data_IF_944790150943
#
_entry.id   IF_944790150943
#
_cell.length_a   1.000
_cell.length_b   1.000
_cell.length_c   1.000
_cell.angle_alpha   90.00
_cell.angle_beta   90.00
_cell.angle_gamma   90.00
#
_symmetry.space_group_name_H-M   'P 1'
#
loop_
_entity.id
_entity.type
_entity.pdbx_description
1 polymer ?
#
# COMPACT_ATOMS: atom_id res chain seq x y z
N UNK A 1 44.20 -60.18 36.80
CA UNK A 1 44.38 -60.05 35.22
C UNK A 1 43.53 -61.15 34.33
N UNK A 2 42.76 -60.49 33.63
CA UNK A 2 41.94 -60.77 32.62
C UNK A 2 40.86 -61.11 32.78
N UNK A 3 39.91 -61.12 32.29
CA UNK A 3 39.41 -60.33 30.89
C UNK A 3 37.44 -60.27 31.37
N UNK A 4 37.15 -59.06 30.88
CA UNK A 4 35.51 -58.48 30.53
C UNK A 4 35.23 -58.94 29.43
N UNK A 5 34.30 -59.49 29.29
CA UNK A 5 33.42 -59.78 27.96
C UNK A 5 32.75 -58.32 27.33
N UNK A 6 33.37 -58.05 26.14
CA UNK A 6 32.93 -56.60 25.42
C UNK A 6 31.18 -57.21 24.88
N UNK A 7 30.51 -56.39 24.95
CA UNK A 7 28.84 -56.15 24.34
C UNK A 7 28.60 -55.48 23.28
N UNK A 8 28.60 -55.39 22.20
CA UNK A 8 28.61 -54.73 21.11
C UNK A 8 26.79 -54.46 21.13
N UNK A 9 26.44 -53.64 21.40
CA UNK A 9 24.72 -52.78 20.66
C UNK A 9 24.91 -52.86 19.32
N UNK A 10 24.11 -53.67 18.47
CA UNK A 10 23.83 -52.92 17.12
C UNK A 10 23.02 -52.30 17.24
N UNK A 11 23.33 -51.15 16.80
CA UNK A 11 21.95 -50.30 16.87
C UNK A 11 20.99 -50.34 15.73
N UNK A 12 19.72 -50.93 15.83
CA UNK A 12 18.86 -51.35 14.79
C UNK A 12 18.26 -49.58 14.53
N UNK A 13 18.83 -49.21 13.92
CA UNK A 13 17.63 -47.93 12.96
C UNK A 13 16.56 -47.68 12.45
N UNK A 14 15.88 -47.69 13.08
CA UNK A 14 13.99 -47.41 12.61
C UNK A 14 13.79 -46.34 12.61
N UNK A 15 14.03 -46.53 10.83
CA UNK A 15 13.52 -44.83 10.07
C UNK A 15 12.08 -45.24 9.77
N UNK A 16 11.27 -44.97 10.85
CA UNK A 16 9.68 -43.71 11.16
C UNK A 16 10.10 -43.21 9.75
N UNK A 17 9.41 -43.96 8.46
CA UNK A 17 8.52 -43.27 7.52
C UNK A 17 7.85 -42.03 7.90
N UNK A 18 8.55 -40.72 7.54
CA UNK A 18 7.39 -39.32 7.73
C UNK A 18 6.42 -39.57 6.36
N UNK A 19 5.45 -39.91 6.70
CA UNK A 19 4.32 -39.94 5.73
C UNK A 19 3.91 -38.08 5.21
N UNK A 20 4.87 -38.13 4.65
CA UNK A 20 4.53 -36.36 3.95
C UNK A 20 3.33 -36.19 3.96
N UNK A 21 1.95 -35.99 4.37
CA UNK A 21 0.86 -35.78 3.24
C UNK A 21 1.06 -35.17 2.22
N UNK A 22 0.15 -35.38 1.24
CA UNK A 22 0.37 -34.61 0.11
C UNK A 22 0.35 -33.69 -0.05
N UNK A 23 1.31 -32.52 -1.03
CA UNK A 23 0.91 -31.77 -0.99
C UNK A 23 -0.68 -31.09 -1.80
N UNK A 24 -1.04 -29.85 -1.44
CA UNK A 24 -2.53 -30.44 -2.52
C UNK A 24 -2.19 -29.64 -3.71
N UNK A 25 -2.17 -30.16 -4.96
CA UNK A 25 -2.34 -29.74 -6.47
C UNK A 25 -2.57 -28.63 -6.84
N UNK A 26 -1.17 -27.44 -6.84
CA UNK A 26 -1.64 -26.78 -7.05
C UNK A 26 -2.55 -25.84 -8.56
N UNK A 27 -2.63 -27.42 -9.44
CA UNK A 27 -3.18 -27.04 -10.22
C UNK A 27 -5.21 -27.70 -10.11
N UNK A 28 -5.17 -27.85 -9.24
CA UNK A 28 -6.79 -28.39 -8.81
C UNK A 28 -7.02 -27.43 -7.42
N UNK A 29 -6.25 -26.39 -7.69
CA UNK A 29 -6.63 -25.34 -6.40
C UNK A 29 -7.40 -24.32 -7.11
N UNK A 30 -8.75 -24.40 -7.05
CA UNK A 30 -9.82 -23.64 -7.35
C UNK A 30 -10.12 -22.47 -6.07
N UNK A 31 -9.51 -21.37 -6.43
CA UNK A 31 -9.93 -20.33 -5.49
C UNK A 31 -11.00 -19.61 -6.34
N UNK A 32 -11.36 -18.60 -5.73
CA UNK A 32 -12.75 -17.67 -6.25
C UNK A 32 -11.76 -16.47 -7.04
N UNK A 33 -11.14 -16.26 -6.74
CA UNK A 33 -9.95 -15.31 -7.72
C UNK A 33 -8.76 -15.73 -7.50
N UNK A 34 -7.40 -14.91 -8.54
CA UNK A 34 -6.44 -15.19 -8.81
C UNK A 34 -5.70 -13.89 -7.53
N UNK A 35 -6.76 -12.59 -7.60
CA UNK A 35 -6.11 -11.87 -6.59
C UNK A 35 -7.04 -11.08 -6.50
N UNK A 36 -6.96 -10.69 -4.81
CA UNK A 36 -8.05 -9.65 -4.23
C UNK A 36 -6.90 -8.46 -3.98
N UNK A 37 -7.89 -7.38 -4.32
CA UNK A 37 -7.04 -5.76 -3.75
C UNK A 37 -7.85 -5.16 -2.94
N UNK A 38 -7.44 -4.96 -2.04
CA UNK A 38 -8.02 -4.15 -0.67
C UNK A 38 -7.42 -2.95 -0.80
N UNK A 39 -8.87 -2.30 -1.57
CA UNK A 39 -8.60 -0.86 -1.43
C UNK A 39 -8.82 -0.17 -2.98
N UNK A 40 -9.61 0.71 -3.24
CA UNK A 40 -10.31 1.50 -4.37
C UNK A 40 -9.62 2.88 -4.56
N UNK A 41 -7.91 3.14 -4.01
CA UNK A 41 -7.58 4.19 -4.45
C UNK A 41 -6.84 4.09 -5.86
N UNK A 42 -5.73 4.86 -6.05
CA UNK A 42 -5.40 4.70 -7.35
C UNK A 42 -4.05 3.71 -7.37
N UNK A 43 -3.53 3.50 -6.72
CA UNK A 43 -2.45 1.84 -6.15
C UNK A 43 -3.55 0.86 -6.54
N UNK A 44 -5.08 0.72 -6.34
CA UNK A 44 -5.65 -0.58 -6.18
C UNK A 44 -6.51 -0.52 -7.64
N UNK A 45 -6.79 1.36 -8.18
CA UNK A 45 -6.87 0.91 -9.55
C UNK A 45 -6.39 0.62 -10.37
N UNK A 46 -4.49 1.10 -10.24
CA UNK A 46 -3.86 0.69 -11.32
C UNK A 46 -3.43 -0.70 -11.49
N UNK A 47 -3.71 -1.41 -10.20
CA UNK A 47 -3.40 -2.90 -9.82
C UNK A 47 -4.59 -3.42 -10.56
N UNK A 48 -5.76 -3.09 -10.26
CA UNK A 48 -6.99 -3.97 -11.05
C UNK A 48 -6.78 -3.84 -12.61
N UNK A 49 -6.63 -2.33 -13.12
CA UNK A 49 -7.00 -2.45 -14.65
C UNK A 49 -5.44 -3.11 -15.48
N UNK A 50 -4.16 -3.26 -14.22
CA UNK A 50 -3.06 -4.33 -14.89
C UNK A 50 -3.74 -5.88 -14.91
N UNK A 51 -4.64 -6.30 -13.71
CA UNK A 51 -4.69 -7.40 -13.64
C UNK A 51 -6.18 -8.03 -15.12
N UNK A 52 -7.07 -6.75 -15.27
CA UNK A 52 -7.78 -7.31 -15.99
C UNK A 52 -7.17 -7.25 -18.07
N UNK A 53 -6.41 -6.10 -17.72
CA UNK A 53 -5.59 -6.20 -19.22
C UNK A 53 -4.97 -7.58 -19.54
N UNK A 54 -4.40 -8.32 -18.56
CA UNK A 54 -3.56 -9.44 -18.59
C UNK A 54 -4.90 -11.18 -18.07
N UNK A 55 -6.44 -10.42 -18.04
CA UNK A 55 -7.54 -11.55 -18.16
C UNK A 55 -6.79 -12.33 -16.73
N UNK A 56 -6.18 -11.92 -15.95
CA UNK A 56 -6.42 -12.74 -14.15
C UNK A 56 -7.85 -12.45 -13.63
N UNK A 57 -8.37 -13.36 -12.89
CA UNK A 57 -9.96 -12.62 -12.41
C UNK A 57 -9.37 -12.11 -11.09
N UNK A 58 -9.94 -11.14 -10.64
CA UNK A 58 -9.77 -10.44 -9.41
C UNK A 58 -10.98 -9.50 -9.29
N UNK A 59 -10.64 -9.43 -7.91
CA UNK A 59 -12.13 -8.99 -7.15
C UNK A 59 -11.03 -7.54 -6.22
N UNK A 60 -11.74 -6.65 -7.01
CA UNK A 60 -11.17 -5.25 -5.57
C UNK A 60 -12.54 -4.83 -4.32
N UNK A 61 -12.08 -5.16 -3.14
CA UNK A 61 -13.15 -4.49 -2.04
C UNK A 61 -12.48 -3.09 -1.58
N UNK A 62 -13.53 -1.87 -1.67
CA UNK A 62 -13.23 -0.88 -0.95
C UNK A 62 -14.23 -0.31 -0.31
N UNK A 63 -13.29 0.19 1.00
CA UNK A 63 -14.17 0.74 1.61
C UNK A 63 -14.49 2.34 1.36
N UNK A 64 -14.22 3.02 0.78
CA UNK A 64 -14.61 4.31 -0.09
C UNK A 64 -14.05 5.48 1.22
N UNK A 65 -13.11 5.04 1.68
CA UNK A 65 -12.70 6.39 2.97
C UNK A 65 -10.66 6.47 1.92
N UNK A 66 -10.83 7.36 0.97
CA UNK A 66 -9.67 8.16 0.45
C UNK A 66 -8.91 8.47 1.37
N UNK A 67 -7.82 9.26 0.91
CA UNK A 67 -6.72 9.99 2.14
C UNK A 67 -6.83 11.75 1.43
N UNK A 68 -7.36 11.61 0.09
CA UNK A 68 -7.88 12.74 -0.62
C UNK A 68 -9.54 13.16 -0.42
N UNK A 69 -10.00 12.28 -0.16
CA UNK A 69 -11.08 12.75 0.00
C UNK A 69 -11.92 14.04 0.45
N UNK A 70 -11.09 14.80 1.61
CA UNK A 70 -11.06 16.54 1.95
C UNK A 70 -10.95 17.51 0.88
N UNK A 71 -10.06 17.06 -0.20
CA UNK A 71 -9.36 18.29 -1.14
C UNK A 71 -10.76 18.71 -2.23
N UNK A 72 -10.57 19.78 -3.01
CA UNK A 72 -11.71 20.07 -3.15
C UNK A 72 -11.62 18.89 -4.83
N UNK A 73 -10.26 19.61 -5.08
CA UNK A 73 -10.06 18.90 -6.59
C UNK A 73 -8.25 18.49 -6.30
N UNK A 74 -8.17 17.19 -7.39
CA UNK A 74 -6.38 16.59 -7.46
C UNK A 74 -5.48 17.52 -8.66
N UNK A 75 -4.66 18.08 -8.48
CA UNK A 75 -3.61 18.58 -9.75
C UNK A 75 -2.28 17.03 -9.78
N UNK A 76 -1.80 17.67 -10.48
CA UNK A 76 -0.30 16.41 -11.01
C UNK A 76 -0.39 15.02 -11.58
N UNK A 77 -2.08 15.23 -12.21
CA UNK A 77 -2.14 13.89 -12.79
C UNK A 77 -2.18 14.54 -14.52
N UNK A 78 -1.72 14.21 -14.82
CA UNK A 78 -1.84 14.07 -16.92
C UNK A 78 -2.87 13.53 -17.00
N UNK A 79 -3.76 14.17 -17.93
CA UNK A 79 -5.50 13.87 -18.40
C UNK A 79 -6.16 14.03 -17.55
N UNK A 80 -6.11 14.54 -16.08
CA UNK A 80 -7.08 14.57 -14.48
C UNK A 80 -6.36 15.43 -14.32
N UNK A 81 -5.82 16.65 -14.45
CA UNK A 81 -5.48 17.73 -13.59
C UNK A 81 -6.98 18.69 -13.57
N UNK A 82 -7.04 19.45 -12.41
CA UNK A 82 -7.81 19.77 -11.87
C UNK A 82 -9.47 19.10 -11.45
N UNK A 83 -9.60 17.72 -11.74
CA UNK A 83 -11.03 17.30 -11.90
C UNK A 83 -11.39 16.86 -9.97
N UNK A 84 -12.31 16.55 -9.35
CA UNK A 84 -12.72 16.02 -8.13
C UNK A 84 -11.67 14.57 -7.74
N UNK A 85 -11.71 14.56 -7.02
CA UNK A 85 -10.89 13.31 -7.03
C UNK A 85 -11.94 11.83 -7.39
N UNK A 86 -13.14 12.11 -6.84
CA UNK A 86 -13.70 11.16 -6.87
C UNK A 86 -14.50 11.38 -8.23
N UNK A 87 -14.28 11.83 -9.16
CA UNK A 87 -14.77 12.43 -10.74
C UNK A 87 -13.79 11.09 -11.16
N UNK A 88 -12.33 11.34 -11.08
CA UNK A 88 -10.59 10.69 -11.23
C UNK A 88 -11.52 9.02 -10.91
N UNK A 89 -11.67 8.65 -9.69
CA UNK A 89 -11.64 7.35 -9.29
C UNK A 89 -12.74 6.61 -10.34
N UNK A 90 -14.12 7.89 -10.44
CA UNK A 90 -15.32 7.35 -11.01
C UNK A 90 -14.79 6.88 -12.44
N UNK A 91 -14.32 7.30 -13.18
CA UNK A 91 -13.76 7.98 -14.60
C UNK A 91 -12.41 6.44 -14.51
N UNK A 92 -11.46 6.24 -14.11
CA UNK A 92 -10.96 5.24 -13.90
C UNK A 92 -11.88 3.56 -13.61
N UNK A 93 -12.69 3.83 -13.39
CA UNK A 93 -13.79 2.52 -12.86
C UNK A 93 -14.99 2.22 -14.19
N UNK A 94 -15.00 2.73 -14.45
CA UNK A 94 -16.07 2.72 -16.13
C UNK A 94 -15.16 2.38 -17.23
N UNK A 95 -13.72 2.74 -17.42
CA UNK A 95 -12.82 2.18 -18.18
C UNK A 95 -12.24 0.77 -17.86
N UNK A 96 -12.10 0.29 -16.40
CA UNK A 96 -11.99 -0.98 -15.80
C UNK A 96 -13.02 -1.96 -16.44
N UNK A 97 -14.34 -1.08 -16.30
CA UNK A 97 -15.58 -2.19 -16.24
C UNK A 97 -15.54 -2.70 -17.29
N UNK A 98 -15.06 -2.71 -18.53
CA UNK A 98 -14.40 -3.16 -19.66
C UNK A 98 -13.98 -4.52 -20.07
N UNK A 99 -13.27 -4.77 -18.55
CA UNK A 99 -12.46 -6.36 -18.67
C UNK A 99 -13.40 -6.91 -17.98
N UNK A 100 -14.00 -7.96 -18.43
CA UNK A 100 -14.75 -8.92 -17.77
C UNK A 100 -14.33 -10.22 -17.03
N UNK A 101 -13.13 -10.19 -16.48
CA UNK A 101 -12.32 -10.99 -15.59
C UNK A 101 -12.27 -10.01 -14.33
N UNK A 102 -12.24 -8.61 -13.84
CA UNK A 102 -12.32 -8.24 -12.79
C UNK A 102 -13.61 -7.49 -12.59
N UNK A 103 -13.72 -7.50 -11.56
CA UNK A 103 -15.07 -6.82 -10.46
C UNK A 103 -14.31 -6.02 -8.94
N UNK A 104 -15.38 -5.30 -8.88
CA UNK A 104 -15.44 -4.31 -7.83
C UNK A 104 -16.86 -4.48 -6.96
N UNK A 105 -16.59 -4.17 -5.62
CA UNK A 105 -17.55 -3.82 -4.47
C UNK A 105 -17.42 -3.07 -3.56
N UNK A 106 -17.93 -2.62 -2.81
CA UNK A 106 -18.30 -1.60 -1.63
C UNK A 106 -17.89 -2.78 -0.20
N UNK A 107 -16.70 -2.13 0.42
CA UNK A 107 -17.10 -3.91 1.38
C UNK A 107 -15.65 -2.88 2.47
N UNK A 108 -15.33 -3.49 3.78
CA UNK A 108 -13.82 -3.55 4.09
C UNK A 108 -13.86 -4.57 4.19
N UNK A 109 -12.70 -5.42 4.31
CA UNK A 109 -11.79 -6.54 4.38
C UNK A 109 -11.48 -6.30 5.45
N UNK A 110 -11.70 -7.37 6.77
CA UNK A 110 -11.89 -7.57 8.07
C UNK A 110 -10.72 -8.18 8.38
N UNK A 111 -10.58 -9.31 7.62
CA UNK A 111 -9.47 -10.19 7.84
C UNK A 111 -8.94 -11.13 6.60
N UNK A 112 -7.55 -11.23 6.70
CA UNK A 112 -7.05 -12.05 5.74
C UNK A 112 -6.15 -13.29 6.23
N UNK A 113 -6.64 -14.60 6.06
CA UNK A 113 -6.02 -15.63 7.00
C UNK A 113 -5.03 -16.72 5.61
N UNK A 114 -3.96 -16.98 5.77
CA UNK A 114 -3.41 -17.73 4.99
C UNK A 114 -3.18 -19.38 5.51
N UNK A 115 -3.80 -20.31 3.60
CA UNK A 115 -4.39 -21.27 4.16
C UNK A 115 -3.36 -22.60 3.03
N UNK A 116 -2.84 -23.61 3.45
CA UNK A 116 -1.88 -24.48 2.72
C UNK A 116 -1.07 -23.58 2.23
N UNK A 117 0.04 -23.39 4.08
CA UNK A 117 1.01 -22.69 3.63
C UNK A 117 1.37 -21.46 2.96
N UNK A 118 0.49 -20.56 2.79
CA UNK A 118 0.76 -19.25 2.13
C UNK A 118 0.04 -19.44 0.69
N UNK A 119 -0.04 -20.76 0.19
CA UNK A 119 -0.72 -20.93 -1.24
C UNK A 119 -1.96 -20.41 -1.91
N UNK A 120 -2.78 -19.93 -0.80
CA UNK A 120 -3.75 -18.81 -1.07
C UNK A 120 -4.79 -18.56 0.14
N UNK A 121 -5.20 -17.39 0.14
CA UNK A 121 -5.59 -16.92 1.56
C UNK A 121 -7.66 -16.72 1.52
N UNK A 122 -8.03 -16.60 2.72
CA UNK A 122 -9.52 -16.20 2.68
C UNK A 122 -9.42 -15.13 3.70
N UNK A 123 -10.00 -14.97 2.33
CA UNK A 123 -10.89 -13.02 2.42
C UNK A 123 -12.19 -12.68 2.79
N UNK A 124 -12.41 -12.48 4.06
CA UNK A 124 -13.00 -11.66 4.88
C UNK A 124 -13.63 -10.12 4.43
N UNK A 125 -15.14 -9.80 4.34
CA UNK A 125 -15.43 -8.43 4.24
C UNK A 125 -16.94 -8.43 4.36
N UNK A 126 -16.65 -6.85 5.10
CA UNK A 126 -18.25 -6.70 5.40
C UNK A 126 -18.72 -5.60 4.27
N UNK A 127 -19.80 -5.65 3.83
CA UNK A 127 -20.21 -5.45 2.91
C UNK A 127 -20.99 -3.72 3.39
N UNK A 128 -22.00 -2.88 2.62
CA UNK A 128 -22.02 -1.76 2.58
C UNK A 128 -23.53 -1.96 3.88
N UNK A 129 -24.28 -3.09 3.26
CA UNK A 129 -25.23 -3.45 3.82
C UNK A 129 -25.03 -4.16 5.38
N UNK A 130 -24.40 -4.58 5.85
CA UNK A 130 -24.16 -4.90 6.95
C UNK A 130 -23.31 -6.94 5.89
N UNK A 131 -23.82 -7.15 5.44
CA UNK A 131 -23.41 -8.85 5.19
C UNK A 131 -22.09 -9.06 5.00
N UNK A 132 -21.83 -9.90 5.86
CA UNK A 132 -20.56 -10.56 5.67
C UNK A 132 -20.11 -11.63 4.80
N UNK A 133 -19.02 -11.29 3.44
CA UNK A 133 -18.87 -12.46 3.13
C UNK A 133 -17.31 -12.22 2.62
N UNK A 134 -17.01 -13.77 2.39
CA UNK A 134 -15.39 -14.86 2.47
C UNK A 134 -15.19 -15.08 1.11
N UNK A 135 -14.52 -14.36 0.93
CA UNK A 135 -13.97 -14.97 -1.00
C UNK A 135 -12.19 -15.45 -0.44
N UNK A 136 -11.65 -16.58 -1.45
CA UNK A 136 -10.15 -16.67 -1.59
C UNK A 136 -9.61 -16.28 -2.81
N UNK A 137 -8.56 -16.14 -2.33
CA UNK A 137 -7.48 -15.55 -3.55
C UNK A 137 -6.20 -16.02 -3.18
N UNK A 138 -5.64 -16.18 -4.91
CA UNK A 138 -3.94 -17.07 -4.72
C UNK A 138 -3.29 -15.75 -3.87
N UNK A 139 -3.02 -14.40 -4.83
CA UNK A 139 -2.51 -13.34 -4.05
C UNK A 139 -3.43 -12.23 -3.52
N UNK A 140 -3.17 -11.67 -2.52
CA UNK A 140 -3.17 -10.11 -2.25
C UNK A 140 -2.54 -9.02 -2.47
N UNK A 141 -3.11 -7.90 -2.89
CA UNK A 141 -2.48 -6.34 -2.71
C UNK A 141 -3.55 -5.54 -1.64
N UNK A 142 -2.64 -5.44 -0.60
CA UNK A 142 -2.84 -4.30 0.09
C UNK A 142 -2.70 -3.03 -0.44
N UNK A 143 -3.63 -2.20 -0.67
CA UNK A 143 -3.81 -0.72 -1.11
C UNK A 143 -4.78 -0.13 0.04
N UNK A 144 -4.39 0.12 0.73
CA UNK A 144 -5.17 0.38 2.25
C UNK A 144 -4.92 1.90 2.20
N UNK A 145 -3.99 2.42 1.88
CA UNK A 145 -3.32 3.95 2.25
C UNK A 145 -3.39 4.01 3.51
N UNK A 146 -3.20 5.20 3.90
CA UNK A 146 -2.98 6.25 5.13
C UNK A 146 -3.53 7.12 5.87
N UNK A 147 -3.83 7.45 6.79
CA UNK A 147 -4.12 8.68 7.33
C UNK A 147 -3.86 9.73 8.36
N UNK A 148 -3.99 10.88 7.51
CA UNK A 148 -3.22 12.14 8.29
C UNK A 148 -3.50 12.09 9.65
N UNK A 149 -2.61 12.49 10.64
CA UNK A 149 -2.71 12.64 11.58
C UNK A 149 -2.87 13.77 12.09
N UNK A 150 -4.11 14.63 11.76
CA UNK A 150 -4.17 16.48 11.90
C UNK A 150 -4.60 16.74 13.22
N UNK A 151 -4.24 17.72 13.90
CA UNK A 151 -4.21 17.97 15.70
C UNK A 151 -5.47 18.10 15.70
N UNK A 152 -5.97 18.32 17.09
CA UNK A 152 -7.33 18.47 17.55
C UNK A 152 -7.52 20.60 17.82
N UNK A 153 -6.49 20.73 17.58
CA UNK A 153 -6.22 22.36 17.18
C UNK A 153 -7.89 22.57 16.49
N UNK A 154 -8.69 23.92 17.35
CA UNK A 154 -9.87 23.88 16.62
C UNK A 154 -9.45 24.79 15.06
N UNK A 155 -10.11 24.68 14.13
CA UNK A 155 -10.55 24.94 12.80
C UNK A 155 -8.77 23.79 12.15
N UNK A 156 -8.01 23.26 12.73
CA UNK A 156 -7.44 22.83 11.28
C UNK A 156 -8.20 21.26 10.46
N UNK A 157 -9.15 20.36 11.70
CA UNK A 157 -9.82 19.16 10.42
C UNK A 157 -10.90 20.10 9.97
N UNK A 158 -11.49 20.67 10.30
CA UNK A 158 -13.03 21.07 9.67
C UNK A 158 -12.08 22.39 7.96
N UNK A 159 -11.09 22.51 8.23
CA UNK A 159 -10.27 23.10 6.58
C UNK A 159 -9.34 22.15 6.22
N UNK A 160 -8.92 21.05 6.57
CA UNK A 160 -8.23 20.13 5.95
C UNK A 160 -8.71 19.96 4.43
N UNK A 161 -8.01 20.12 4.09
CA UNK A 161 -8.17 19.28 1.93
C UNK A 161 -8.86 21.06 1.58
N UNK A 162 -8.93 22.45 2.17
CA UNK A 162 -9.77 22.89 1.94
C UNK A 162 -9.25 24.58 2.46
N UNK A 163 -8.00 24.63 1.96
CA UNK A 163 -7.06 25.56 2.32
C UNK A 163 -5.98 25.83 3.49
N UNK A 164 -5.87 24.37 4.19
CA UNK A 164 -4.96 23.91 4.76
C UNK A 164 -4.63 22.38 3.99
N UNK A 165 -3.34 22.54 3.21
CA UNK A 165 -2.94 21.58 2.85
C UNK A 165 -1.54 20.51 3.38
N UNK A 166 -1.04 19.52 2.87
CA UNK A 166 0.50 18.98 3.20
C UNK A 166 0.81 19.01 2.13
N UNK A 167 0.81 19.08 0.44
CA UNK A 167 1.26 18.80 -0.11
C UNK A 167 1.62 20.17 -1.52
N UNK A 168 2.23 20.87 -1.07
CA UNK A 168 2.73 22.21 -2.56
C UNK A 168 2.73 21.70 -3.73
N UNK A 169 2.65 20.49 -4.21
CA UNK A 169 2.44 19.83 -5.52
C UNK A 169 1.04 19.85 -6.32
N UNK A 170 0.54 19.54 -5.03
CA UNK A 170 -0.87 19.13 -4.83
C UNK A 170 -1.63 20.32 -5.42
N UNK A 171 -1.44 21.57 -4.22
CA UNK A 171 -2.83 22.40 -4.17
C UNK A 171 -1.49 23.80 -4.10
N UNK A 172 -0.18 23.99 -4.26
CA UNK A 172 0.41 25.19 -4.42
C UNK A 172 0.04 26.38 -5.55
N UNK A 173 -0.16 26.24 -6.28
CA UNK A 173 -0.11 27.06 -7.34
C UNK A 173 -1.76 27.48 -7.66
N UNK A 174 -2.68 27.16 -6.86
CA UNK A 174 -3.98 27.74 -6.59
C UNK A 174 -3.62 28.86 -5.87
N UNK A 175 -2.49 28.59 -4.83
CA UNK A 175 -2.34 29.74 -4.00
C UNK A 175 -0.75 30.27 -3.95
N UNK A 176 -0.70 30.32 -5.39
CA UNK A 176 0.73 31.29 -5.69
C UNK A 176 0.51 32.74 -5.24
N UNK A 177 1.79 33.52 -5.09
CA UNK A 177 1.85 34.97 -4.76
C UNK A 177 0.69 35.43 -3.82
N UNK A 178 0.41 34.16 -3.07
CA UNK A 178 -0.42 34.93 -1.58
C UNK A 178 0.01 34.68 -0.44
N UNK A 179 0.07 35.04 0.89
CA UNK A 179 0.32 34.85 1.76
C UNK A 179 0.30 33.36 2.57
N UNK A 180 1.57 32.45 2.95
CA UNK A 180 1.55 31.46 3.11
C UNK A 180 1.74 31.41 4.52
N UNK A 181 1.25 30.33 5.50
CA UNK A 181 1.48 29.49 6.36
C UNK A 181 2.27 28.39 6.47
N UNK A 182 3.00 27.83 7.24
CA UNK A 182 3.37 26.31 6.95
C UNK A 182 3.81 25.85 8.84
N UNK A 183 2.76 24.72 9.22
CA UNK A 183 3.19 24.40 10.26
C UNK A 183 3.28 23.34 10.72
N UNK A 184 4.17 23.18 11.88
CA UNK A 184 4.64 22.13 11.98
C UNK A 184 6.24 21.93 12.86
N UNK A 185 6.82 21.11 13.24
CA UNK A 185 8.28 21.23 14.19
C UNK A 185 8.85 21.58 13.15
N UNK A 186 10.22 22.04 13.94
CA UNK A 186 10.25 23.60 13.05
C UNK A 186 12.07 22.79 11.81
N UNK A 187 12.24 21.56 12.42
CA UNK A 187 12.83 20.70 11.80
C UNK A 187 12.46 20.15 10.83
N UNK A 188 11.07 19.93 10.23
CA UNK A 188 10.65 19.25 9.07
C UNK A 188 10.06 20.26 8.10
N UNK A 189 9.36 21.46 8.85
CA UNK A 189 8.60 22.47 8.52
C UNK A 189 10.16 23.54 7.06
N UNK A 190 11.24 23.55 7.39
CA UNK A 190 12.48 23.96 6.75
C UNK A 190 12.16 23.42 5.03
N UNK A 191 12.83 22.33 5.13
CA UNK A 191 12.27 21.91 3.60
C UNK A 191 10.80 21.94 2.97
N UNK A 192 9.53 21.78 3.50
CA UNK A 192 8.48 21.89 3.08
C UNK A 192 8.40 23.82 2.95
N UNK A 193 8.67 24.53 3.40
CA UNK A 193 9.52 25.67 3.13
C UNK A 193 10.17 25.88 2.27
N UNK A 194 11.57 25.35 1.60
CA UNK A 194 12.02 24.92 0.33
C UNK A 194 11.35 24.69 -0.72
N UNK A 195 10.54 23.52 -0.22
CA UNK A 195 9.47 22.43 -1.69
C UNK A 195 8.56 24.14 -2.48
N UNK A 196 8.14 24.89 -1.29
CA UNK A 196 7.35 25.90 -1.54
C UNK A 196 7.73 27.37 -2.23
N UNK A 197 9.00 27.47 -2.37
CA UNK A 197 9.79 28.89 -2.26
C UNK A 197 9.37 29.49 -3.64
N UNK A 198 9.59 28.64 -4.50
CA UNK A 198 9.28 29.16 -6.14
C UNK A 198 7.38 29.78 -6.45
N UNK A 199 6.65 29.70 -5.61
CA UNK A 199 5.59 29.94 -5.16
C UNK A 199 5.27 31.11 -4.51
N UNK A 200 5.69 31.67 -3.47
CA UNK A 200 5.58 32.24 -2.58
C UNK A 200 6.75 33.38 -1.80
N UNK A 201 6.47 34.17 -1.92
CA UNK A 201 7.40 34.61 -1.01
C UNK A 201 7.24 35.75 0.31
N UNK A 202 5.82 35.87 0.69
CA UNK A 202 5.57 36.10 2.26
C UNK A 202 5.24 34.40 3.22
N UNK A 203 6.30 34.10 3.66
CA UNK A 203 6.18 32.78 3.98
C UNK A 203 6.04 32.62 5.41
N UNK A 204 5.74 31.99 6.10
CA UNK A 204 5.70 32.30 7.98
C UNK A 204 5.64 30.81 8.27
N UNK A 205 6.77 30.39 9.29
CA UNK A 205 6.42 29.10 9.77
C UNK A 205 5.74 29.15 10.84
N UNK A 206 4.98 28.78 11.49
CA UNK A 206 4.40 28.30 12.87
C UNK A 206 5.27 27.26 12.83
N UNK A 207 5.84 26.93 14.34
CA UNK A 207 6.92 26.30 14.93
C UNK A 207 6.47 25.38 16.42
N UNK A 208 5.28 26.37 16.40
CA UNK A 208 4.16 25.62 17.52
C UNK A 208 5.24 25.36 19.20
N UNK A 209 6.11 26.08 19.30
CA UNK A 209 7.19 25.89 20.42
C UNK A 209 8.44 25.09 20.02
N UNK A 210 8.12 24.32 19.35
CA UNK A 210 9.48 23.69 18.84
C UNK A 210 11.02 24.05 18.21
N UNK A 211 10.94 26.02 18.05
CA UNK A 211 12.21 26.57 17.67
C UNK A 211 12.39 26.38 19.02
N UNK A 212 13.57 25.67 19.62
CA UNK A 212 14.52 25.28 20.32
C UNK A 212 15.79 24.97 19.71
N UNK A 213 17.09 25.54 20.47
CA UNK A 213 18.21 24.80 19.88
C UNK A 213 18.35 23.49 19.83
N UNK A 214 17.62 22.19 20.49
CA UNK A 214 17.82 21.02 19.97
C UNK A 214 17.25 20.39 18.37
N UNK A 215 16.08 21.71 18.01
CA UNK A 215 15.60 21.46 17.26
C UNK A 215 16.40 22.09 15.91
N UNK A 216 16.87 23.33 16.31
CA UNK A 216 17.23 24.27 15.09
C UNK A 216 18.70 22.79 14.63
N UNK A 217 19.35 22.68 15.76
CA UNK A 217 20.51 21.39 15.15
C UNK A 217 20.77 20.64 14.36
N UNK A 218 18.61 20.14 14.39
CA UNK A 218 18.37 18.80 13.49
C UNK A 218 18.15 19.78 12.41
N UNK A 219 17.65 20.96 12.18
CA UNK A 219 17.10 21.47 11.24
C UNK A 219 18.59 21.68 10.23
N UNK A 220 19.43 22.25 11.21
CA UNK A 220 21.03 22.30 10.38
C UNK A 220 21.46 21.70 9.84
N UNK A 221 21.64 19.68 10.39
CA UNK A 221 21.83 18.56 9.72
C UNK A 221 20.98 18.07 9.00
N UNK A 222 19.62 18.57 8.71
CA UNK A 222 18.61 17.85 7.41
C UNK A 222 19.17 19.06 6.37
N UNK A 223 18.66 20.15 6.94
CA UNK A 223 18.69 21.19 5.90
C UNK A 223 20.48 22.15 5.64
N UNK A 224 21.18 20.94 5.04
CA UNK A 224 22.27 21.36 4.18
C UNK A 224 23.42 21.71 5.26
N UNK A 225 23.69 22.19 6.59
CA UNK A 225 24.24 22.17 7.71
C UNK A 225 24.44 24.36 7.94
N UNK A 226 23.27 24.63 7.60
CA UNK A 226 22.85 26.19 7.88
C UNK A 226 21.50 26.37 7.50
N UNK A 227 20.47 25.90 7.86
CA UNK A 227 19.28 26.38 7.52
C UNK A 227 18.76 27.67 8.32
N UNK A 228 18.93 28.06 9.36
CA UNK A 228 18.96 29.57 9.70
C UNK A 228 19.52 30.95 8.78
N UNK A 229 20.91 30.40 8.38
CA UNK A 229 21.06 31.27 7.13
C UNK A 229 20.38 31.58 5.48
N UNK A 230 19.50 30.39 5.24
CA UNK A 230 19.04 29.89 4.56
C UNK A 230 17.44 30.60 4.80
N UNK A 231 16.61 30.81 5.82
CA UNK A 231 15.37 31.18 6.16
C UNK A 231 15.62 32.87 6.05
N UNK A 232 17.23 33.36 6.73
CA UNK A 232 17.12 34.85 6.76
C UNK A 232 17.40 35.31 4.89
N UNK A 233 18.34 34.36 4.36
CA UNK A 233 18.19 34.53 2.60
C UNK A 233 17.26 35.10 2.34
N UNK A 234 16.39 34.26 2.64
CA UNK A 234 14.90 33.85 2.16
C UNK A 234 13.85 35.23 2.70
N UNK A 235 14.23 35.36 3.49
CA UNK A 235 13.10 36.64 4.24
C UNK A 235 12.12 35.44 5.16
N UNK A 236 12.33 34.35 5.45
CA UNK A 236 11.12 33.06 6.14
C UNK A 236 11.17 33.80 7.32
N UNK A 237 9.68 34.17 7.81
CA UNK A 237 9.79 33.97 9.70
C UNK A 237 9.23 33.60 10.16
N UNK A 238 9.98 32.52 11.42
CA UNK A 238 9.78 31.82 12.23
C UNK A 238 8.87 32.14 13.19
N UNK A 239 7.93 32.36 13.25
CA UNK A 239 6.60 32.29 14.67
C UNK A 239 6.54 30.89 15.57
N UNK A 240 7.22 30.92 16.96
CA UNK A 240 7.49 29.90 17.89
C UNK A 240 6.28 29.89 18.70
N UNK A 241 5.14 30.82 18.91
CA UNK A 241 4.43 31.11 20.06
C UNK A 241 3.03 29.71 19.29
N UNK A 242 2.31 29.30 20.41
CA UNK A 242 2.01 28.03 20.53
C UNK A 242 0.51 28.58 19.62
N UNK A 243 -0.05 28.02 18.51
CA UNK A 243 -1.14 27.69 17.85
C UNK A 243 -2.64 27.13 18.52
N UNK A 244 -3.46 28.52 19.30
CA UNK A 244 -5.04 28.02 19.52
C UNK A 244 -5.83 27.55 19.15
N UNK A 245 -6.24 28.44 17.78
CA UNK A 245 -7.19 28.36 16.86
C UNK A 245 -6.64 28.89 15.51
N UNK A 246 -7.84 27.92 14.58
CA UNK A 246 -7.12 28.62 13.48
C UNK A 246 -9.00 29.17 12.96
N UNK A 247 -9.13 30.49 12.35
CA UNK A 247 -10.05 30.54 11.79
C UNK A 247 -10.22 31.11 10.57
N UNK A 248 -11.37 30.40 9.81
CA UNK A 248 -11.37 30.58 8.09
C UNK A 248 -12.54 31.96 8.29
N UNK A 249 -11.52 33.06 7.99
CA UNK A 249 -12.85 34.26 7.76
C UNK A 249 -13.25 34.26 5.89
N UNK A 250 -12.69 33.55 5.49
CA UNK A 250 -13.05 33.87 3.84
C UNK A 250 -13.15 32.39 3.47
N UNK A 251 -13.75 31.89 2.87
CA UNK A 251 -13.86 31.02 1.91
C UNK A 251 -13.53 31.18 0.09
N UNK A 252 -11.99 30.66 -0.08
CA UNK A 252 -11.61 31.13 -1.52
C UNK A 252 -12.42 29.99 -2.22
N UNK A 253 -12.78 28.94 -2.55
CA UNK A 253 -13.49 28.15 -3.13
C UNK A 253 -14.95 28.08 -3.76
N UNK A 254 -15.69 29.36 -3.35
CA UNK A 254 -16.93 29.16 -4.02
C UNK A 254 -17.55 29.95 -5.11
N UNK A 255 -16.02 30.33 -5.98
CA UNK A 255 -15.92 30.64 -7.22
C UNK A 255 -16.67 30.02 -8.81
N UNK A 256 -17.91 30.53 -8.96
CA UNK A 256 -17.61 29.98 -10.64
C UNK A 256 -16.26 29.57 -11.27
N UNK A 257 -16.14 28.21 -11.79
CA UNK A 257 -15.13 27.72 -12.69
C UNK A 257 -15.26 27.12 -13.56
N UNK A 258 -14.11 26.99 -14.99
CA UNK A 258 -14.26 26.86 -16.13
C UNK A 258 -13.74 25.51 -15.58
N UNK A 259 -14.35 24.57 -15.68
CA UNK A 259 -14.12 22.95 -15.93
C UNK A 259 -13.12 22.58 -16.87
N UNK A 260 -12.43 22.98 -18.21
CA UNK A 260 -11.38 23.02 -19.31
C UNK A 260 -10.44 23.76 -18.58
N UNK A 261 -10.34 24.48 -17.49
CA UNK A 261 -8.88 24.69 -16.48
C UNK A 261 -8.54 23.69 -15.85
N UNK A 262 -7.03 23.50 -15.97
CA UNK A 262 -6.59 22.60 -14.89
C UNK A 262 -6.74 23.64 -13.81
N UNK A 263 -6.35 24.50 -13.10
CA UNK A 263 -6.60 25.53 -12.13
C UNK A 263 -7.46 26.83 -12.01
N UNK A 264 -7.96 27.05 -10.77
CA UNK A 264 -8.29 28.28 -10.84
C UNK A 264 -7.81 28.95 -9.53
N UNK A 265 -7.19 30.50 -9.01
CA UNK A 265 -6.64 30.88 -7.80
C UNK A 265 -7.71 30.71 -7.18
N UNK A 266 -7.65 30.20 -5.71
CA UNK A 266 -8.28 29.83 -4.90
C UNK A 266 -8.03 31.38 -3.52
N UNK A 267 -9.03 32.40 -3.28
CA UNK A 267 -8.61 33.14 -2.26
C UNK A 267 -9.08 33.02 -0.91
N UNK A 268 -8.35 32.02 -0.34
CA UNK A 268 -8.87 31.40 1.12
C UNK A 268 -8.30 32.69 2.13
N UNK A 269 -9.04 32.77 3.03
CA UNK A 269 -8.56 33.73 4.40
C UNK A 269 -8.49 33.16 5.90
N UNK A 270 -6.99 32.90 6.14
CA UNK A 270 -7.50 32.02 7.63
C UNK A 270 -6.47 33.18 8.37
N UNK A 271 -7.46 33.19 10.09
CA UNK A 271 -6.49 34.09 10.78
C UNK A 271 -5.68 33.02 11.79
N UNK A 272 -4.87 32.34 11.97
CA UNK A 272 -3.84 32.25 12.87
C UNK A 272 -3.66 32.38 14.13
N UNK A 273 -4.52 32.10 15.89
CA UNK A 273 -4.40 32.77 17.17
C UNK A 273 -3.63 31.81 17.47
N UNK A 274 -2.63 32.87 18.30
CA UNK A 274 -1.31 32.34 19.10
C UNK A 274 -1.72 32.78 20.24
N UNK A 275 -1.08 31.87 21.60
CA UNK A 275 -0.81 32.11 23.00
C UNK A 275 -0.74 33.29 23.56
N UNK A 276 -0.13 34.24 22.86
CA UNK A 276 -0.14 35.58 23.84
C UNK A 276 -1.39 36.79 23.06
N UNK A 277 -2.25 36.10 22.54
CA UNK A 277 -3.59 36.90 21.96
C UNK A 277 -2.93 37.66 20.59
N UNK A 278 -1.91 36.97 20.02
CA UNK A 278 -1.11 37.43 18.39
C UNK A 278 -2.23 36.91 17.61
N UNK A 279 -2.35 37.40 16.36
CA UNK A 279 -3.01 37.07 14.82
C UNK A 279 -1.95 37.52 13.71
N UNK A 280 -2.28 36.45 13.56
CA UNK A 280 -1.80 36.40 11.64
C UNK A 280 -2.50 35.45 10.60
N UNK A 281 -2.61 36.46 10.08
CA UNK A 281 -3.14 36.26 8.56
C UNK A 281 -2.64 35.61 7.24
N UNK A 282 -3.50 34.81 7.25
CA UNK A 282 -2.72 33.52 5.99
C UNK A 282 -3.27 33.20 5.02
N UNK A 283 -3.29 33.44 3.63
CA UNK A 283 -4.38 33.05 2.66
C UNK A 283 -4.14 31.69 2.51
N UNK A 284 -2.67 30.44 2.77
CA UNK A 284 -3.33 29.00 2.35
C UNK A 284 -2.10 28.98 3.64
N UNK A 285 -2.48 27.78 3.90
CA UNK A 285 -1.56 26.93 5.51
C UNK A 285 -0.91 25.52 4.73
N UNK A 286 0.16 25.24 4.87
CA UNK A 286 0.42 23.95 4.58
C UNK A 286 1.05 23.46 5.84
N UNK A 287 0.96 22.11 6.07
CA UNK A 287 0.83 21.37 6.96
C UNK A 287 2.38 20.16 6.98
N UNK A 288 2.93 19.67 8.28
CA UNK A 288 3.48 18.51 7.96
C UNK A 288 3.44 18.03 9.54
N UNK A 289 2.76 17.05 9.20
CA UNK A 289 2.22 16.38 9.97
C UNK A 289 1.85 14.88 10.30
N UNK A 290 2.33 13.57 11.07
CA UNK A 290 2.37 12.67 11.10
C UNK A 290 1.14 11.68 10.06
N UNK A 291 1.35 10.63 10.04
CA UNK A 291 0.13 9.91 9.36
C UNK A 291 0.65 8.32 9.88
N UNK A 292 -0.49 7.69 9.60
CA UNK A 292 -0.46 6.47 10.08
C UNK A 292 -1.13 5.32 9.15
N UNK A 293 -0.85 4.03 9.42
CA UNK A 293 -1.83 3.11 8.50
C UNK A 293 -3.55 3.25 8.83
N UNK A 294 -3.74 3.30 7.53
CA UNK A 294 -5.06 3.09 7.93
C UNK A 294 -6.23 1.61 8.16
N UNK A 295 -5.24 0.62 7.55
CA UNK A 295 -6.14 -0.76 8.54
C UNK A 295 -4.86 -0.88 8.90
N UNK A 296 -4.96 -2.30 9.96
CA UNK A 296 -4.26 -2.99 10.33
C UNK A 296 -4.29 -4.17 10.09
N UNK A 297 -4.88 -4.35 8.57
CA UNK A 297 -4.53 -6.09 8.37
C UNK A 297 -3.43 -6.02 7.92
N UNK A 298 -1.77 -4.75 7.58
CA UNK A 298 -0.91 -5.93 7.70
C UNK A 298 -0.06 -5.68 8.53
N UNK A 299 0.04 -5.34 9.90
CA UNK A 299 0.42 -6.24 10.71
C UNK A 299 -0.34 -7.09 11.32
N UNK A 300 -1.68 -7.73 11.22
CA UNK A 300 -2.54 -8.65 11.61
C UNK A 300 -1.93 -9.95 10.73
N UNK A 301 -1.46 -9.59 9.59
CA UNK A 301 -0.74 -10.54 8.74
C UNK A 301 0.42 -11.09 9.12
N UNK A 302 1.31 -9.90 9.84
CA UNK A 302 2.45 -10.07 10.19
C UNK A 302 3.29 -9.50 9.24
N UNK A 303 3.04 -8.44 8.25
CA UNK A 303 3.60 -7.48 7.65
C UNK A 303 4.66 -6.77 8.40
N UNK A 304 6.17 -7.00 8.12
CA UNK A 304 7.25 -5.97 8.82
C UNK A 304 6.91 -4.69 8.63
N UNK A 305 6.85 -3.67 9.68
CA UNK A 305 6.70 -2.24 9.53
C UNK A 305 7.86 -1.40 9.86
N UNK A 306 8.03 -0.31 8.77
CA UNK A 306 9.42 0.61 9.27
C UNK A 306 8.30 2.10 8.91
N UNK A 307 8.91 2.80 9.95
CA UNK A 307 8.39 4.14 9.95
C UNK A 307 6.60 4.18 9.84
N UNK A 308 6.12 2.86 10.57
CA UNK A 308 4.81 3.16 10.92
C UNK A 308 4.00 2.67 8.97
N UNK A 309 4.90 2.38 8.07
CA UNK A 309 4.46 1.95 6.45
C UNK A 309 4.65 0.67 6.64
N UNK A 310 4.21 -0.50 5.40
CA UNK A 310 4.35 -1.65 5.45
C UNK A 310 6.00 -1.91 4.88
N UNK A 311 6.83 -2.44 4.99
CA UNK A 311 7.96 -2.86 4.59
C UNK A 311 7.59 -3.86 2.91
N UNK A 312 8.02 -3.56 2.04
CA UNK A 312 8.36 -3.93 0.52
C UNK A 312 9.49 -3.52 0.34
N UNK A 313 9.71 -4.95 -0.77
CA UNK A 313 10.95 -4.93 -1.37
C UNK A 313 10.45 -3.55 -2.91
N UNK A 314 11.50 -3.01 -3.39
CA UNK A 314 10.66 -1.68 -4.60
C UNK A 314 10.83 -2.02 -5.87
N UNK A 315 11.07 -3.28 -6.08
CA UNK A 315 11.05 -3.66 -7.84
C UNK A 315 9.57 -4.42 -7.55
N UNK A 316 9.52 -5.23 -6.99
CA UNK A 316 8.23 -5.99 -6.67
C UNK A 316 7.02 -6.00 -5.88
N UNK A 317 7.02 -5.23 -4.96
CA UNK A 317 6.14 -4.73 -4.04
C UNK A 317 5.91 -5.56 -3.31
N UNK A 318 6.72 -6.93 -3.14
CA UNK A 318 6.25 -8.16 -2.02
C UNK A 318 6.48 -7.50 -0.88
N UNK A 319 5.87 -7.91 0.28
CA UNK A 319 6.23 -7.75 2.00
C UNK A 319 6.98 -9.32 2.04
N UNK A 320 7.41 -9.04 3.14
CA UNK A 320 7.87 -10.70 4.20
C UNK A 320 6.75 -11.72 3.90
N UNK A 321 5.98 -11.42 3.59
CA UNK A 321 4.79 -12.25 3.66
C UNK A 321 4.23 -12.80 2.43
N UNK A 322 4.63 -14.37 2.14
CA UNK A 322 4.41 -14.96 0.88
C UNK A 322 2.68 -14.74 0.31
N UNK A 323 2.94 -13.86 -1.18
CA UNK A 323 2.12 -13.97 -1.30
C UNK A 323 1.04 -12.17 -0.94
N UNK A 324 1.42 -12.09 -0.18
CA UNK A 324 0.88 -10.30 -0.18
C UNK A 324 2.11 -9.75 -0.29
N UNK A 325 1.35 -8.37 -1.15
CA UNK A 325 2.23 -6.99 -1.53
C UNK A 325 1.55 -6.20 -0.92
N UNK A 326 1.99 -4.73 -0.72
CA UNK A 326 1.27 -3.54 -0.59
C UNK A 326 1.72 -2.23 -1.35
N UNK A 327 0.86 -1.36 -1.77
CA UNK A 327 1.04 -0.38 -2.90
C UNK A 327 1.00 0.83 -2.24
N UNK A 328 1.16 2.16 -3.28
CA UNK A 328 0.75 3.01 -3.15
C UNK A 328 0.90 3.73 -1.32
N UNK A 329 0.73 4.51 -0.89
CA UNK A 329 0.80 5.32 0.35
C UNK A 329 1.22 4.34 1.54
N UNK A 330 0.60 3.08 1.54
CA UNK A 330 0.43 1.97 2.35
C UNK A 330 2.00 1.33 2.79
N UNK A 331 2.74 1.84 1.84
CA UNK A 331 4.21 1.02 1.68
C UNK A 331 5.34 1.82 1.97
N UNK A 332 6.37 1.33 2.05
CA UNK A 332 7.68 2.27 2.38
C UNK A 332 8.43 2.84 1.39
N UNK A 333 7.82 2.72 -0.17
CA UNK A 333 8.60 3.00 -1.13
C UNK A 333 8.12 4.59 -1.11
N UNK A 334 7.94 5.35 -0.12
CA UNK A 334 7.75 6.93 0.39
C UNK A 334 7.84 7.70 -1.32
N UNK A 335 6.85 8.00 -1.61
CA UNK A 335 6.30 9.02 -2.72
C UNK A 335 4.66 8.97 -2.82
N UNK A 336 4.37 9.42 -1.47
CA UNK A 336 2.87 9.62 -1.40
C UNK A 336 2.05 10.62 -2.45
N UNK A 337 1.80 10.08 -3.85
CA UNK A 337 1.18 11.13 -5.00
C UNK A 337 0.46 9.82 -5.76
N UNK A 338 -0.14 9.99 -6.35
CA UNK A 338 -1.40 9.48 -7.10
C UNK A 338 -0.36 8.66 -8.26
N UNK A 339 0.21 9.58 -9.26
CA UNK A 339 1.35 8.91 -10.10
C UNK A 339 1.81 7.33 -9.58
N UNK A 340 2.80 7.96 -8.70
CA UNK A 340 3.42 6.72 -8.01
C UNK A 340 2.56 5.62 -7.34
N UNK A 341 1.31 5.91 -6.97
CA UNK A 341 0.62 5.15 -6.75
C UNK A 341 0.20 4.02 -7.40
N UNK A 342 -0.34 4.86 -8.96
CA UNK A 342 -0.75 4.18 -9.99
C UNK A 342 0.28 2.95 -10.40
N UNK A 343 1.76 3.73 -10.16
CA UNK A 343 2.73 2.79 -10.69
C UNK A 343 3.33 1.14 -9.64
N UNK A 344 3.18 1.79 -8.40
CA UNK A 344 3.13 0.63 -7.31
C UNK A 344 2.32 -0.23 -7.82
N UNK A 345 0.99 -0.14 -7.68
CA UNK A 345 -0.39 -1.01 -8.28
C UNK A 345 0.49 -1.39 -9.56
N UNK A 346 0.74 -0.92 -10.38
CA UNK A 346 1.10 -1.80 -12.07
C UNK A 346 2.23 -2.75 -11.39
N UNK A 347 3.49 -2.59 -11.05
CA UNK A 347 4.82 -3.51 -11.04
C UNK A 347 4.31 -4.58 -9.72
N UNK A 348 3.84 -4.11 -8.68
CA UNK A 348 2.83 -5.35 -7.91
C UNK A 348 2.43 -6.33 -9.03
N UNK A 349 1.44 -6.09 -9.98
CA UNK A 349 0.95 -6.91 -11.06
C UNK A 349 1.50 -7.74 -12.07
N UNK A 350 2.59 -6.88 -11.83
CA UNK A 350 3.91 -7.51 -13.06
C UNK A 350 4.56 -8.45 -12.41
N UNK A 351 4.74 -8.52 -11.25
CA UNK A 351 5.26 -9.61 -10.41
C UNK A 351 4.94 -10.51 -9.97
N UNK A 352 3.03 -10.41 -9.37
CA UNK A 352 2.08 -11.39 -8.94
C UNK A 352 2.09 -12.48 -10.37
N UNK A 353 2.16 -11.66 -11.60
CA UNK A 353 1.82 -12.10 -13.17
C UNK A 353 2.90 -13.16 -12.73
N UNK A 354 4.22 -13.12 -12.80
CA UNK A 354 5.54 -13.92 -12.83
C UNK A 354 5.65 -15.45 -11.99
N UNK A 355 5.16 -14.50 -10.78
CA UNK A 355 5.07 -15.64 -10.04
C UNK A 355 4.24 -16.52 -9.92
N UNK A 356 2.75 -16.33 -10.00
CA UNK A 356 1.65 -17.62 -10.56
C UNK A 356 2.02 -17.94 -11.70
N UNK A 357 2.69 -17.88 -12.43
CA UNK A 357 3.16 -18.98 -13.99
C UNK A 357 4.47 -19.66 -13.46
N UNK A 358 5.34 -18.73 -12.55
CA UNK A 358 6.34 -19.76 -11.56
C UNK A 358 5.65 -20.94 -11.04
N UNK A 359 4.96 -20.71 -10.10
CA UNK A 359 3.87 -21.50 -9.22
C UNK A 359 3.26 -22.69 -10.29
N UNK A 360 2.77 -21.93 -11.24
CA UNK A 360 1.88 -22.97 -12.51
C UNK A 360 3.02 -23.97 -12.99
N UNK A 361 4.35 -23.15 -13.37
CA UNK A 361 5.49 -24.08 -13.86
C UNK A 361 6.24 -25.22 -13.00
N UNK A 362 5.81 -24.77 -11.78
CA UNK A 362 6.39 -26.07 -10.36
C UNK A 362 5.74 -26.99 -10.03
N UNK A 363 4.60 -26.72 -10.93
CA UNK A 363 2.91 -27.43 -10.21
C UNK A 363 3.40 -28.69 -11.41
N UNK A 364 3.34 -28.22 -12.73
CA UNK A 364 3.19 -29.04 -14.06
C UNK A 364 4.61 -29.88 -13.62
N UNK A 365 5.72 -29.77 -13.66
CA UNK A 365 6.99 -30.30 -13.27
C UNK A 365 6.85 -31.66 -12.56
N UNK A 366 6.50 -31.49 -11.06
CA UNK A 366 6.08 -32.12 -10.34
C UNK A 366 4.63 -33.25 -10.95
N UNK A 367 4.01 -32.82 -11.01
CA UNK A 367 2.87 -33.70 -11.78
C UNK A 367 3.53 -34.11 -13.12
N UNK A 368 4.55 -33.90 -13.43
CA UNK A 368 4.87 -34.66 -14.85
C UNK A 368 6.17 -35.67 -14.14
N UNK A 369 6.77 -35.45 -13.08
CA UNK A 369 7.62 -36.52 -12.55
C UNK A 369 6.99 -37.36 -11.70
N UNK A 370 5.47 -37.46 -10.89
CA UNK A 370 4.77 -38.10 -10.75
C UNK A 370 4.06 -39.64 -11.42
N UNK A 371 4.28 -38.50 -12.27
CA UNK A 371 3.17 -39.42 -13.83
C UNK A 371 4.51 -40.66 -14.39
N UNK A 372 5.37 -39.64 -14.28
CA UNK A 372 7.08 -41.09 -14.50
C UNK A 372 7.14 -41.85 -13.81
N UNK A 373 7.00 -41.48 -12.54
CA UNK A 373 7.37 -42.84 -11.22
C UNK A 373 6.30 -43.79 -11.32
N UNK A 374 4.97 -43.38 -11.31
CA UNK A 374 4.25 -44.12 -11.28
C UNK A 374 4.22 -45.18 -12.89
N UNK A 375 4.60 -44.40 -13.77
CA UNK A 375 4.83 -45.53 -15.24
C UNK A 375 5.86 -46.01 -15.35
N UNK A 376 7.10 -45.59 -14.46
CA UNK A 376 7.90 -46.51 -14.03
C UNK A 376 7.79 -47.97 -13.36
N UNK A 377 7.10 -47.31 -12.44
CA UNK A 377 6.29 -48.62 -11.24
C UNK A 377 5.59 -49.32 -11.87
N UNK A 378 4.92 -48.97 -12.98
CA UNK A 378 4.17 -50.22 -13.26
C UNK A 378 4.59 -51.01 -14.04
N UNK A 379 5.51 -50.17 -15.15
CA UNK A 379 6.53 -51.05 -15.84
C UNK A 379 7.78 -52.32 -15.19
N UNK A 380 8.04 -51.97 -14.22
CA UNK A 380 8.97 -52.83 -13.31
C UNK A 380 7.93 -54.12 -12.64
N UNK A 381 6.30 -53.58 -12.19
CA UNK A 381 5.23 -54.18 -12.19
C UNK A 381 5.37 -55.45 -13.19
N UNK A 382 5.02 -55.24 -14.22
CA UNK A 382 4.84 -55.69 -15.67
C UNK A 382 6.05 -56.59 -15.75
N UNK A 383 7.40 -56.25 -15.81
CA UNK A 383 8.00 -56.96 -15.93
C UNK A 383 8.30 -57.91 -15.11
N UNK A 384 8.05 -57.80 -13.59
CA UNK A 384 8.08 -58.84 -12.44
C UNK A 384 6.99 -60.26 -12.96
N UNK A 385 5.68 -59.32 -13.31
CA UNK A 385 4.90 -60.33 -13.57
C UNK A 385 5.26 -61.54 -14.78
N UNK A 386 5.59 -60.95 -15.69
CA UNK A 386 6.52 -61.40 -16.85
C UNK A 386 7.27 -62.72 -16.30
N UNK A 387 8.45 -61.93 -15.77
CA UNK A 387 9.08 -63.06 -15.10
C UNK A 387 8.77 -63.84 -14.31
N UNK A 388 7.79 -63.79 -13.64
CA UNK A 388 6.91 -65.13 -12.40
C UNK A 388 5.82 -65.70 -13.28
N UNK A 389 6.01 -65.47 -14.38
CA UNK A 389 4.39 -66.21 -15.63
C UNK A 389 5.36 -66.82 -16.37
N UNK A 390 6.51 -66.72 -16.83
CA UNK A 390 7.36 -67.17 -17.78
C UNK A 390 8.70 -68.28 -16.94
N UNK A 391 8.82 -67.91 -15.45
CA UNK A 391 9.17 -69.22 -14.63
C UNK A 391 8.09 -70.55 -14.30
N UNK A 392 6.47 -69.91 -14.79
CA UNK A 392 5.44 -71.03 -14.29
C UNK A 392 5.34 -71.76 -15.64
N UNK A 393 5.98 -72.72 -15.90
CA UNK A 393 6.40 -73.37 -17.13
C UNK A 393 5.81 -74.81 -16.40
N UNK A 394 4.52 -74.58 -15.81
CA UNK A 394 4.10 -75.91 -15.16
C UNK A 394 2.23 -75.68 -15.27
N UNK A 395 2.04 -76.76 -16.09
CA UNK A 395 0.66 -77.03 -16.63
C UNK A 395 -0.11 -77.85 -15.47
N UNK A 396 -1.53 -77.18 -15.52
CA UNK A 396 -2.49 -77.78 -14.25
C UNK A 396 -3.49 -78.29 -15.31
N UNK A 397 -3.41 -79.74 -15.47
CA UNK A 397 -4.03 -80.39 -15.47
C UNK A 397 -5.18 -81.05 -15.03
N UNK A 398 -6.45 -80.73 -15.50
CA UNK A 398 -7.70 -80.95 -14.59
C UNK A 398 -8.58 -79.87 -13.76
#
# INVERSE_FOLDING_TARGET
MWLKPIILLTSAFFLRSATCSPTPELSSLTTDYDVIVVGGGPSGLGALSSLGRIRRKALMIDSAQYRNAPTRLMHDVAGFDGVTPAYYRWSAMQQIAHYSTVSAMNGTVTSIQPEANYTFFNVSSIELDGTASTYTARKVILATGLRDLVPETPGLQENFGKGVYWCPYCDGIEHADQSMGILGPLDMVIEAAAEAITLNSDIVIFANGTDTPEYRSKADKQFAENSSEYLRRRNIKVDNRTITRITRLQDGGAHERDPSLPMVPEHDLFRVELDDFGRVERQVLFTVFGSEQRSPLGEMLGVSMANGMMEVDRISMRTNVPGIYAVGDASTDKSTNVLHSLYTGKIAVVDIQMELEREISRSLNSQAQINLEKKVGHDERRKLWRQMSEQAGETLDL
#
